data_IF_449627518663
#
_entry.id   IF_449627518663
#
_cell.length_a   1.000
_cell.length_b   1.000
_cell.length_c   1.000
_cell.angle_alpha   90.00
_cell.angle_beta   90.00
_cell.angle_gamma   90.00
#
_symmetry.space_group_name_H-M   'P 1'
#
loop_
_entity.id
_entity.type
_entity.pdbx_description
1 polymer ?
#
# COMPACT_ATOMS: atom_id res chain seq x y z
N UNK A 1 20.51 -12.33 22.11
CA UNK A 1 18.91 -12.74 21.85
C UNK A 1 19.05 -11.84 20.33
N UNK A 2 18.73 -12.76 19.39
CA UNK A 2 18.42 -12.01 18.09
C UNK A 2 17.11 -12.18 18.34
N UNK A 3 16.61 -10.79 18.06
CA UNK A 3 14.90 -10.38 17.79
C UNK A 3 14.78 -11.10 16.49
N UNK A 4 13.90 -12.17 16.61
CA UNK A 4 13.13 -12.41 15.53
C UNK A 4 12.36 -11.28 14.59
N UNK A 5 13.11 -10.54 13.20
CA UNK A 5 12.63 -9.45 12.82
C UNK A 5 11.15 -10.33 12.30
N UNK A 6 10.38 -9.30 12.52
CA UNK A 6 8.89 -9.86 11.93
C UNK A 6 9.03 -9.33 10.48
N UNK A 7 8.41 -10.06 10.08
CA UNK A 7 8.34 -10.60 8.35
C UNK A 7 8.15 -9.17 7.30
N UNK A 8 7.53 -8.22 7.92
CA UNK A 8 7.08 -7.21 6.94
C UNK A 8 8.34 -5.76 7.40
N UNK A 9 9.32 -5.84 8.36
CA UNK A 9 10.07 -5.34 8.48
C UNK A 9 11.56 -5.62 7.79
N UNK A 10 11.63 -6.67 6.75
CA UNK A 10 12.59 -6.94 5.89
C UNK A 10 12.35 -6.96 4.31
N UNK A 11 12.57 -5.90 3.93
CA UNK A 11 12.40 -5.75 2.09
C UNK A 11 13.66 -6.12 1.50
N UNK A 12 14.49 -6.62 2.53
CA UNK A 12 15.72 -7.14 1.54
C UNK A 12 16.84 -6.44 0.53
N UNK A 13 16.28 -4.98 0.44
CA UNK A 13 16.65 -3.79 -0.27
C UNK A 13 18.06 -2.79 -0.05
N UNK A 14 17.44 -2.50 1.31
CA UNK A 14 18.77 -2.16 2.18
C UNK A 14 19.55 -2.91 3.25
N UNK A 15 20.66 -2.24 3.16
CA UNK A 15 21.27 -2.97 4.15
C UNK A 15 20.90 -2.71 5.66
N UNK A 16 20.72 -4.42 6.08
CA UNK A 16 20.20 -4.08 7.19
C UNK A 16 20.74 -3.40 8.46
N UNK A 17 21.76 -2.83 8.68
CA UNK A 17 21.79 -1.58 9.54
C UNK A 17 21.24 -0.14 9.20
N UNK A 18 21.13 -0.02 8.26
CA UNK A 18 20.35 1.22 7.62
C UNK A 18 19.18 0.82 7.72
N UNK A 19 18.26 -0.50 7.62
CA UNK A 19 16.77 -0.79 7.69
C UNK A 19 16.24 -0.20 9.32
N UNK A 20 17.50 -1.31 10.28
CA UNK A 20 17.42 -1.05 12.15
C UNK A 20 17.70 0.55 12.05
N UNK A 21 18.50 1.15 11.81
CA UNK A 21 18.71 2.73 12.18
C UNK A 21 17.20 3.60 11.65
N UNK A 22 16.55 3.10 10.82
CA UNK A 22 15.52 4.11 10.03
C UNK A 22 14.20 3.39 11.05
N UNK A 23 14.28 1.99 11.42
CA UNK A 23 13.11 1.83 12.16
C UNK A 23 13.36 2.10 13.74
N UNK A 24 14.63 2.29 14.13
CA UNK A 24 15.38 2.99 15.52
C UNK A 24 14.40 4.64 15.70
N UNK A 25 14.63 5.11 14.43
CA UNK A 25 14.37 6.56 14.29
C UNK A 25 12.35 6.73 14.58
N UNK A 26 11.66 5.56 14.39
CA UNK A 26 10.27 5.89 14.45
C UNK A 26 9.93 5.66 15.80
N UNK A 27 8.87 7.20 15.82
CA UNK A 27 8.29 7.27 17.16
C UNK A 27 7.01 6.04 17.22
N UNK A 28 6.78 6.06 18.86
CA UNK A 28 5.98 4.88 18.87
C UNK A 28 4.79 5.23 18.61
N UNK A 29 4.26 3.52 18.17
CA UNK A 29 2.72 3.98 17.28
C UNK A 29 1.93 3.95 18.54
N UNK A 30 0.36 4.50 18.38
CA UNK A 30 -0.22 3.83 19.43
C UNK A 30 -0.76 2.56 19.67
N UNK A 31 -1.27 2.38 20.81
CA UNK A 31 -1.93 1.63 21.17
C UNK A 31 -2.72 0.16 19.70
N UNK A 32 -3.48 0.81 18.74
CA UNK A 32 -4.40 0.02 17.47
C UNK A 32 -2.96 -0.26 17.27
N UNK A 33 -2.22 0.83 16.29
CA UNK A 33 -1.45 0.07 15.45
C UNK A 33 -0.08 -0.40 15.89
N UNK A 34 0.28 -0.80 17.70
CA UNK A 34 1.07 -1.76 18.05
C UNK A 34 0.32 -3.02 18.23
N UNK A 35 -0.44 -2.87 18.63
CA UNK A 35 -1.36 -4.76 18.90
C UNK A 35 -1.39 -5.07 17.00
N UNK A 36 -1.84 -4.06 16.09
CA UNK A 36 -1.65 -4.90 14.64
C UNK A 36 -0.39 -5.28 14.13
N UNK A 37 0.52 -4.68 14.21
CA UNK A 37 2.26 -4.87 14.41
C UNK A 37 2.45 -6.35 14.68
N UNK A 38 2.00 -6.47 16.21
CA UNK A 38 2.60 -7.84 17.23
C UNK A 38 1.58 -9.01 16.67
N UNK A 39 0.09 -8.70 16.07
CA UNK A 39 -0.41 -9.74 15.30
C UNK A 39 0.20 -10.32 14.27
N UNK A 40 0.57 -9.54 14.04
CA UNK A 40 0.89 -9.39 12.17
C UNK A 40 2.62 -10.19 12.48
N UNK A 41 3.04 -9.79 13.47
CA UNK A 41 4.26 -10.95 13.55
C UNK A 41 3.81 -12.10 14.17
N UNK A 42 2.79 -12.31 14.92
CA UNK A 42 2.82 -13.49 15.15
C UNK A 42 2.24 -14.16 14.47
N UNK A 43 1.26 -14.06 13.47
CA UNK A 43 0.22 -14.91 12.72
C UNK A 43 1.03 -14.64 11.11
N UNK A 44 1.99 -14.17 10.68
CA UNK A 44 2.39 -14.08 9.71
C UNK A 44 1.53 -12.95 8.43
N UNK A 45 1.23 -11.93 9.05
CA UNK A 45 0.31 -11.16 8.29
C UNK A 45 0.68 -10.59 7.60
N UNK A 46 0.89 -10.24 5.79
CA UNK A 46 1.18 -9.25 5.43
C UNK A 46 0.75 -8.18 5.63
N UNK A 47 1.90 -7.13 6.66
CA UNK A 47 1.50 -5.38 7.21
C UNK A 47 2.26 -4.68 5.88
N UNK A 48 1.92 -3.82 5.39
CA UNK A 48 3.25 -2.54 4.65
C UNK A 48 4.13 -1.53 6.01
N UNK A 49 4.08 -2.07 7.34
CA UNK A 49 4.48 -1.75 8.11
C UNK A 49 4.67 -0.53 8.21
N UNK A 50 5.39 0.50 9.50
CA UNK A 50 5.13 1.15 10.34
C UNK A 50 5.62 2.38 9.02
N UNK A 51 6.81 2.31 8.55
CA UNK A 51 7.84 2.93 7.77
C UNK A 51 7.00 3.42 6.21
N UNK A 52 6.54 2.11 5.29
CA UNK A 52 5.45 2.37 4.29
C UNK A 52 4.67 3.56 5.29
N UNK A 53 4.12 3.27 6.50
CA UNK A 53 2.58 3.95 6.99
C UNK A 53 2.82 5.18 6.78
N UNK A 54 3.95 5.88 7.67
CA UNK A 54 4.09 7.23 7.76
C UNK A 54 4.39 7.77 6.03
N UNK A 55 4.90 7.16 5.15
CA UNK A 55 5.39 7.64 3.97
C UNK A 55 4.10 7.77 3.31
N UNK A 56 2.91 6.78 3.12
CA UNK A 56 1.74 7.43 3.00
C UNK A 56 0.49 8.21 3.44
N UNK A 57 0.69 8.33 5.21
CA UNK A 57 0.43 9.50 5.96
C UNK A 57 0.35 10.75 5.07
N UNK A 58 1.99 11.05 5.24
CA UNK A 58 3.06 11.82 4.19
C UNK A 58 2.68 12.45 3.10
N UNK A 59 2.38 11.13 2.12
CA UNK A 59 1.82 11.56 1.19
C UNK A 59 0.09 12.06 0.71
N UNK A 60 -0.43 11.49 1.51
CA UNK A 60 -1.93 11.85 1.24
C UNK A 60 -2.09 13.28 1.97
N UNK A 61 -1.25 13.49 3.15
CA UNK A 61 -1.31 15.17 3.26
C UNK A 61 -0.47 16.14 2.29
N UNK A 62 0.49 15.84 1.67
CA UNK A 62 0.61 16.29 0.80
C UNK A 62 0.36 17.16 -0.16
N UNK A 63 -0.59 16.12 -0.61
CA UNK A 63 -1.23 16.80 -1.90
C UNK A 63 -3.03 17.02 -1.21
N UNK A 64 -3.23 17.25 0.04
CA UNK A 64 -4.46 17.73 0.42
C UNK A 64 -5.90 16.16 0.22
N UNK A 65 -4.86 15.02 0.00
CA UNK A 65 -5.94 14.09 -0.60
C UNK A 65 -7.41 13.94 0.52
N UNK A 66 -8.36 13.72 -0.29
CA UNK A 66 -9.82 13.51 0.15
C UNK A 66 -10.41 11.90 0.27
N UNK A 67 -9.84 11.52 -1.30
CA UNK A 67 -10.32 10.17 -2.07
C UNK A 67 -9.10 9.19 -1.61
N UNK A 68 -9.22 8.57 -1.30
CA UNK A 68 -8.48 7.23 -1.60
C UNK A 68 -9.20 5.89 -2.34
N UNK A 69 -8.47 5.22 -2.87
CA UNK A 69 -8.84 3.70 -3.27
C UNK A 69 -8.04 2.41 -2.87
N UNK A 70 -7.69 1.72 -2.05
CA UNK A 70 -7.17 0.71 -1.76
C UNK A 70 -7.29 -0.61 -1.79
N UNK A 71 -6.17 -1.29 -2.78
CA UNK A 71 -6.43 -2.49 -3.23
C UNK A 71 -5.61 -3.69 -2.50
N UNK A 72 -6.47 -4.56 -1.94
CA UNK A 72 -5.57 -5.75 -1.31
C UNK A 72 -5.20 -5.15 0.62
N UNK A 73 -6.46 -4.42 1.29
CA UNK A 73 -6.14 -4.10 2.37
C UNK A 73 -6.02 -5.01 3.19
N UNK A 74 -5.98 -6.19 3.50
CA UNK A 74 -6.04 -7.06 4.58
C UNK A 74 -6.86 -7.13 5.73
N UNK A 75 -5.66 -6.75 6.93
CA UNK A 75 -6.16 -6.34 8.39
C UNK A 75 -6.76 -5.03 8.36
N UNK A 76 -6.11 -4.01 7.36
CA UNK A 76 -6.67 -2.84 7.40
C UNK A 76 -5.26 -1.77 8.02
N UNK A 77 -4.20 -2.37 8.29
CA UNK A 77 -3.21 -1.34 8.66
C UNK A 77 -2.92 -0.10 7.89
N UNK A 78 -2.71 -0.53 6.49
CA UNK A 78 -2.23 0.92 5.87
C UNK A 78 -4.16 1.57 5.70
N UNK A 79 -5.31 1.19 5.44
CA UNK A 79 -6.34 2.23 5.46
C UNK A 79 -6.43 2.86 6.86
N UNK A 80 -5.87 2.10 7.68
CA UNK A 80 -6.25 3.61 9.11
C UNK A 80 -4.64 4.13 8.93
N UNK A 81 -3.75 4.40 8.38
CA UNK A 81 -3.13 5.77 8.17
C UNK A 81 -3.81 6.08 7.00
N UNK A 82 -4.37 5.74 5.85
CA UNK A 82 -4.65 6.59 4.79
C UNK A 82 -5.82 7.15 5.71
N UNK A 83 -7.19 6.77 6.51
CA UNK A 83 -7.81 7.66 7.22
C UNK A 83 -7.71 8.44 7.87
N UNK A 84 -6.78 8.20 9.13
CA UNK A 84 -6.13 9.24 9.71
C UNK A 84 -5.06 10.65 8.77
N UNK A 85 -4.74 10.38 7.49
CA UNK A 85 -4.00 11.45 6.93
C UNK A 85 -5.79 12.38 6.45
N UNK A 86 -6.61 11.90 5.66
CA UNK A 86 -7.78 12.57 5.09
C UNK A 86 -8.10 13.67 6.47
N UNK A 87 -8.30 14.51 5.95
CA UNK A 87 -9.40 15.61 6.57
C UNK A 87 -10.99 15.78 6.99
N UNK A 88 -11.60 16.00 7.21
CA UNK A 88 -12.91 16.12 7.36
C UNK A 88 -13.95 16.11 6.11
N UNK A 89 -15.03 15.21 5.70
CA UNK A 89 -15.23 14.57 5.04
C UNK A 89 -14.36 13.75 3.77
N UNK A 90 -13.21 13.38 4.01
CA UNK A 90 -12.33 12.48 3.39
C UNK A 90 -12.93 10.70 3.69
N UNK A 91 -12.66 10.20 2.77
CA UNK A 91 -13.50 8.84 2.68
C UNK A 91 -11.84 7.61 1.91
N UNK A 92 -11.93 6.35 2.12
CA UNK A 92 -11.10 5.34 1.81
C UNK A 92 -12.13 4.28 1.88
N UNK A 93 -11.82 3.90 0.07
CA UNK A 93 -12.49 2.17 -0.08
C UNK A 93 -11.54 1.43 0.54
N UNK A 94 -11.72 0.81 1.20
CA UNK A 94 -11.35 -0.66 1.56
C UNK A 94 -11.63 -1.62 0.63
N UNK A 95 -10.65 -2.39 0.17
CA UNK A 95 -10.94 -3.54 -0.62
C UNK A 95 -9.92 -4.61 0.06
N UNK A 96 -10.87 -6.12 0.04
CA UNK A 96 -10.33 -7.24 0.05
C UNK A 96 -11.31 -8.59 -0.09
N UNK A 97 -10.52 -9.46 -0.62
CA UNK A 97 -11.29 -10.97 -1.35
C UNK A 97 -11.78 -11.65 0.05
N UNK A 98 -11.43 -11.61 1.37
CA UNK A 98 -11.19 -12.51 2.24
C UNK A 98 -12.14 -11.46 3.10
N UNK A 99 -13.48 -12.22 3.58
CA UNK A 99 -14.15 -11.66 4.16
C UNK A 99 -13.86 -11.35 5.67
N UNK A 100 -13.42 -12.59 6.60
CA UNK A 100 -12.30 -12.57 7.30
C UNK A 100 -11.71 -11.22 7.47
N UNK A 101 -11.22 -11.76 6.89
CA UNK A 101 -10.10 -10.23 7.24
C UNK A 101 -10.72 -8.40 7.22
N UNK A 102 -11.80 -8.80 6.09
CA UNK A 102 -12.64 -7.61 6.48
C UNK A 102 -13.67 -6.93 8.00
N UNK A 103 -13.71 -8.28 8.36
CA UNK A 103 -14.57 -8.43 9.83
C UNK A 103 -13.69 -8.22 10.60
N UNK A 104 -12.45 -8.74 10.72
CA UNK A 104 -11.21 -8.28 11.64
C UNK A 104 -10.67 -6.87 11.31
N UNK A 105 -10.63 -6.15 9.84
CA UNK A 105 -10.25 -5.22 9.54
C UNK A 105 -11.37 -4.17 10.33
N UNK A 106 -12.78 -4.12 10.58
CA UNK A 106 -13.72 -3.51 10.70
C UNK A 106 -13.43 -3.15 12.43
N UNK A 107 -12.98 -4.15 13.23
CA UNK A 107 -12.99 -4.06 14.87
C UNK A 107 -11.81 -3.36 14.76
N UNK A 108 -10.60 -3.30 13.91
CA UNK A 108 -9.40 -2.01 13.53
C UNK A 108 -9.67 -0.89 13.56
N UNK A 109 -10.79 -0.68 12.59
CA UNK A 109 -10.94 1.03 12.29
C UNK A 109 -12.38 1.04 13.62
N UNK A 110 -12.23 0.35 13.86
CA UNK A 110 -13.35 0.66 15.31
C UNK A 110 -12.69 1.08 16.70
N UNK A 111 -11.60 0.81 16.84
CA UNK A 111 -10.47 0.84 18.02
C UNK A 111 -9.86 1.55 17.18
N UNK A 112 -9.37 2.05 16.21
CA UNK A 112 -8.30 3.51 15.48
C UNK A 112 -9.77 4.45 15.61
N UNK A 113 -11.23 4.84 15.54
CA UNK A 113 -12.17 5.45 15.62
C UNK A 113 -12.15 6.12 14.40
N UNK A 114 -11.67 5.36 13.37
CA UNK A 114 -12.10 5.64 12.01
C UNK A 114 -12.87 5.03 10.62
N UNK A 115 -13.88 4.31 11.54
CA UNK A 115 -14.61 3.45 10.56
C UNK A 115 -15.59 4.44 9.85
N UNK A 116 -16.30 5.61 10.41
CA UNK A 116 -16.72 6.75 9.78
C UNK A 116 -16.11 7.13 8.07
N UNK A 117 -15.06 7.05 8.08
CA UNK A 117 -14.36 7.23 6.96
C UNK A 117 -13.97 6.37 5.73
N UNK A 118 -14.30 4.88 6.48
CA UNK A 118 -14.15 3.88 5.78
C UNK A 118 -15.14 3.45 5.15
N UNK A 119 -15.23 2.85 3.79
CA UNK A 119 -16.34 2.12 3.02
C UNK A 119 -15.56 0.78 2.64
N UNK A 120 -16.36 -0.30 3.52
CA UNK A 120 -15.65 -1.44 3.25
C UNK A 120 -16.11 -2.59 1.84
N UNK A 121 -15.63 -2.66 1.17
CA UNK A 121 -16.05 -3.67 0.56
C UNK A 121 -15.44 -4.74 -0.16
N UNK A 122 -16.15 -6.27 0.24
CA UNK A 122 -15.25 -7.30 0.12
C UNK A 122 -15.43 -7.80 -0.90
N UNK A 123 -14.51 -8.19 -1.83
CA UNK A 123 -14.48 -8.87 -3.24
C UNK A 123 -13.51 -8.70 -4.21
N UNK A 124 -12.83 -9.19 -5.55
CA UNK A 124 -12.06 -8.38 -6.64
C UNK A 124 -11.67 -6.88 -6.31
N UNK A 125 -11.11 -6.54 -6.08
CA UNK A 125 -10.07 -5.04 -5.74
C UNK A 125 -10.30 -4.39 -7.11
N UNK A 126 -9.70 -5.20 -8.21
CA UNK A 126 -9.72 -5.25 -9.85
C UNK A 126 -11.40 -4.47 -10.60
N UNK A 127 -12.12 -5.87 -10.07
CA UNK A 127 -13.71 -5.45 -10.60
C UNK A 127 -14.03 -4.59 -9.72
N UNK A 128 -14.35 -4.20 -8.28
CA UNK A 128 -14.80 -2.63 -7.75
C UNK A 128 -14.05 -1.85 -8.04
N UNK A 129 -12.89 -1.39 -8.68
CA UNK A 129 -12.29 -0.19 -9.11
C UNK A 129 -12.65 -0.36 -10.46
N UNK A 130 -12.80 -1.24 -11.58
CA UNK A 130 -13.38 -1.01 -12.66
C UNK A 130 -14.86 -0.36 -12.97
N UNK A 131 -15.81 -0.83 -11.73
CA UNK A 131 -16.80 0.18 -11.96
C UNK A 131 -16.82 1.96 -11.21
N UNK A 132 -15.80 2.07 -10.48
CA UNK A 132 -15.41 3.35 -10.35
C UNK A 132 -15.49 4.22 -11.50
N UNK A 133 -15.88 5.91 -11.22
CA UNK A 133 -15.82 6.71 -12.51
C UNK A 133 -14.11 7.06 -12.43
N UNK A 134 -14.08 7.83 -13.85
CA UNK A 134 -13.04 8.43 -13.97
C UNK A 134 -12.64 9.56 -13.15
N UNK A 135 -11.67 9.53 -12.41
CA UNK A 135 -10.67 10.84 -12.29
C UNK A 135 -11.74 10.95 -10.69
N UNK A 136 -11.97 9.76 -10.12
CA UNK A 136 -13.00 9.91 -8.84
C UNK A 136 -11.97 9.89 -7.67
N UNK A 137 -10.54 9.81 -7.82
CA UNK A 137 -9.22 9.56 -6.68
C UNK A 137 -8.57 10.36 -6.91
N UNK A 138 -7.96 10.81 -5.75
CA UNK A 138 -6.39 11.30 -5.18
C UNK A 138 -5.55 10.67 -5.16
N UNK A 139 -5.89 9.39 -4.26
CA UNK A 139 -4.78 8.43 -4.50
C UNK A 139 -5.83 7.39 -4.56
N UNK A 140 -4.61 6.22 -5.64
CA UNK A 140 -5.09 4.84 -5.54
C UNK A 140 -3.40 4.31 -4.94
N UNK A 141 -4.16 3.24 -3.95
CA UNK A 141 -2.87 2.47 -3.61
C UNK A 141 -3.11 0.82 -3.73
N UNK A 142 -2.23 0.12 -4.08
CA UNK A 142 -2.06 -0.99 -4.84
C UNK A 142 -1.54 -1.93 -4.09
N UNK A 143 -1.56 -3.35 -3.22
CA UNK A 143 -1.10 -4.22 -2.41
C UNK A 143 -1.42 -5.23 -2.86
N UNK A 144 -2.07 -5.66 -3.97
CA UNK A 144 -2.63 -6.87 -4.33
C UNK A 144 -2.00 -8.11 -4.88
N UNK A 145 -2.22 -9.50 -5.17
CA UNK A 145 -1.46 -10.23 -5.96
C UNK A 145 -0.82 -9.62 -7.02
N UNK A 146 0.76 -10.11 -7.07
CA UNK A 146 1.81 -9.28 -8.09
C UNK A 146 1.78 -9.68 -9.43
N UNK A 147 0.85 -10.66 -9.73
CA UNK A 147 -0.01 -11.26 -11.46
C UNK A 147 -0.59 -10.01 -11.75
N UNK A 148 -1.40 -9.40 -10.88
CA UNK A 148 -2.29 -8.44 -11.00
C UNK A 148 -1.93 -7.16 -11.62
N UNK A 149 -0.79 -6.78 -11.56
CA UNK A 149 -0.01 -5.42 -11.26
C UNK A 149 -0.03 -4.84 -12.63
N UNK A 150 0.35 -5.14 -13.82
CA UNK A 150 0.38 -4.80 -15.32
C UNK A 150 -1.15 -4.46 -15.33
N UNK A 151 -2.59 -5.28 -15.17
CA UNK A 151 -4.03 -4.81 -14.84
C UNK A 151 -4.28 -3.75 -13.91
N UNK A 152 -3.93 -3.71 -13.07
CA UNK A 152 -3.99 -2.87 -11.95
C UNK A 152 -3.86 -1.07 -12.84
N UNK A 153 -2.47 -1.17 -13.25
CA UNK A 153 -2.08 0.38 -14.10
C UNK A 153 -3.31 0.36 -14.74
N UNK A 154 -3.67 -0.13 -16.19
CA UNK A 154 -4.70 -0.04 -16.81
C UNK A 154 -5.61 0.14 -15.87
N UNK A 155 -6.30 -0.49 -15.43
CA UNK A 155 -7.74 0.56 -14.04
C UNK A 155 -7.37 1.59 -13.57
N UNK A 156 -5.90 1.74 -13.16
CA UNK A 156 -6.41 2.93 -11.65
C UNK A 156 -5.96 4.27 -12.50
N UNK A 157 -4.79 4.49 -13.69
CA UNK A 157 -4.85 5.55 -14.21
C UNK A 157 -5.54 5.95 -14.59
N UNK A 158 -7.09 5.61 -15.64
CA UNK A 158 -7.92 6.23 -16.01
C UNK A 158 -9.07 7.03 -14.55
N UNK A 159 -8.91 6.20 -13.43
CA UNK A 159 -9.84 6.69 -11.88
C UNK A 159 -9.06 7.44 -11.14
N UNK A 160 -7.50 7.55 -11.43
CA UNK A 160 -6.92 8.76 -10.58
C UNK A 160 -6.94 10.18 -11.16
N UNK A 161 -7.59 11.26 -10.30
CA UNK A 161 -7.60 12.64 -11.17
C UNK A 161 -6.28 13.39 -11.44
N UNK A 162 -6.22 14.50 -12.30
CA UNK A 162 -5.03 15.17 -12.30
C UNK A 162 -4.12 15.57 -10.70
N UNK A 163 -3.12 15.62 -11.50
CA UNK A 163 -2.47 15.58 -9.33
C UNK A 163 -2.85 14.64 -8.48
N UNK A 164 -3.26 13.83 -8.98
CA UNK A 164 -3.32 12.59 -7.90
C UNK A 164 -2.25 11.57 -8.24
N UNK A 165 -1.81 10.53 -7.11
CA UNK A 165 -1.08 9.48 -6.87
C UNK A 165 -1.35 8.13 -6.71
N UNK A 166 -0.52 7.53 -7.69
CA UNK A 166 -1.03 6.22 -8.02
C UNK A 166 0.44 5.79 -6.94
N UNK A 167 0.12 4.68 -6.37
CA UNK A 167 1.46 4.12 -5.15
C UNK A 167 0.90 2.83 -5.62
N UNK A 168 2.29 2.31 -5.32
CA UNK A 168 2.38 0.65 -4.99
C UNK A 168 3.29 0.13 -4.16
N UNK A 169 3.09 -0.95 -3.53
CA UNK A 169 4.24 -1.52 -2.56
C UNK A 169 5.21 -2.76 -3.24
N UNK A 170 5.93 -2.89 -3.03
CA UNK A 170 7.01 -4.80 -3.36
C UNK A 170 7.35 -4.37 -4.97
N UNK A 171 7.43 -2.75 -5.57
CA UNK A 171 7.22 -2.87 -6.61
C UNK A 171 9.08 -3.40 -6.71
N UNK A 172 10.07 -4.02 -5.78
CA UNK A 172 11.39 -4.41 -6.00
C UNK A 172 11.28 -5.78 -5.84
N UNK A 173 10.57 -6.09 -5.21
CA UNK A 173 10.28 -7.97 -4.90
C UNK A 173 11.46 -8.43 -4.37
N UNK A 174 11.85 -8.25 -3.33
CA UNK A 174 13.25 -8.26 -2.35
C UNK A 174 14.26 -8.21 -3.41
N UNK A 175 14.23 -7.38 -4.23
CA UNK A 175 15.52 -7.74 -5.24
C UNK A 175 15.56 -8.35 -5.92
N UNK A 176 14.66 -9.45 -6.53
CA UNK A 176 13.95 -9.82 -7.92
C UNK A 176 13.99 -9.61 -8.87
N UNK A 177 13.58 -8.57 -9.01
CA UNK A 177 13.40 -7.81 -10.88
C UNK A 177 14.84 -6.71 -10.91
N UNK A 178 16.00 -6.95 -10.48
CA UNK A 178 17.25 -6.70 -10.55
C UNK A 178 17.86 -8.20 -11.13
N UNK A 179 17.47 -9.56 -10.78
CA UNK A 179 18.08 -10.49 -10.85
C UNK A 179 18.09 -11.16 -12.18
N UNK A 180 18.35 -11.52 -12.98
CA UNK A 180 18.73 -11.65 -14.89
C UNK A 180 17.86 -12.60 -14.86
N UNK A 181 18.29 -14.12 -14.07
CA UNK A 181 18.03 -15.30 -13.81
C UNK A 181 16.45 -15.07 -13.69
N UNK A 182 15.72 -14.75 -12.71
CA UNK A 182 14.54 -15.03 -12.12
C UNK A 182 13.46 -14.70 -13.34
N UNK A 183 12.79 -15.96 -12.79
CA UNK A 183 11.51 -15.71 -14.27
C UNK A 183 10.39 -16.29 -13.85
N UNK A 184 10.06 -16.17 -12.35
CA UNK A 184 8.88 -16.50 -11.89
C UNK A 184 7.97 -15.60 -12.46
N UNK A 185 6.07 -15.85 -12.67
CA UNK A 185 5.38 -14.61 -12.99
C UNK A 185 5.56 -13.50 -12.15
N UNK A 186 5.44 -13.70 -10.96
CA UNK A 186 5.44 -12.10 -10.27
C UNK A 186 6.57 -11.69 -10.26
N UNK A 187 7.85 -11.75 -10.57
CA UNK A 187 8.84 -11.11 -11.02
C UNK A 187 8.64 -10.74 -12.64
N UNK A 188 7.93 -11.12 -13.16
CA UNK A 188 7.84 -11.13 -14.49
C UNK A 188 6.77 -9.81 -14.65
N UNK A 189 6.23 -10.11 -13.71
CA UNK A 189 4.73 -9.16 -14.40
C UNK A 189 5.14 -7.65 -13.26
N UNK A 190 6.08 -7.74 -12.25
CA UNK A 190 6.38 -6.30 -11.85
C UNK A 190 7.45 -5.64 -12.36
N UNK A 191 8.14 -6.61 -12.99
CA UNK A 191 8.92 -5.95 -14.27
C UNK A 191 8.44 -5.14 -15.16
N UNK A 192 6.58 -5.97 -15.82
CA UNK A 192 6.57 -5.41 -16.79
C UNK A 192 5.75 -4.26 -16.32
N UNK A 193 5.45 -3.76 -14.74
CA UNK A 193 4.41 -2.80 -14.12
C UNK A 193 5.47 -1.73 -14.27
N UNK A 194 6.40 -2.18 -13.66
CA UNK A 194 7.75 -1.20 -13.36
C UNK A 194 7.63 -0.06 -14.81
N UNK A 195 8.14 -0.52 -16.17
CA UNK A 195 8.06 -0.20 -17.08
C UNK A 195 6.92 0.10 -17.61
N UNK A 196 5.44 -0.04 -17.24
CA UNK A 196 4.58 0.71 -17.91
C UNK A 196 4.25 2.07 -16.81
N UNK A 197 5.06 2.00 -15.66
CA UNK A 197 4.65 2.88 -14.70
C UNK A 197 5.77 4.25 -15.21
N UNK A 198 7.15 4.00 -15.80
CA UNK A 198 7.62 4.84 -16.16
C UNK A 198 7.96 5.28 -18.04
N UNK A 199 7.23 4.34 -18.63
CA UNK A 199 6.97 4.38 -20.09
C UNK A 199 5.75 5.14 -20.23
N UNK A 200 4.88 6.18 -19.19
CA UNK A 200 3.36 6.42 -19.16
C UNK A 200 3.62 7.77 -19.21
N UNK A 201 3.22 8.21 -20.20
CA UNK A 201 2.96 10.00 -21.04
C UNK A 201 2.56 10.81 -19.81
N UNK A 202 1.42 10.13 -19.19
CA UNK A 202 0.51 10.41 -18.23
C UNK A 202 0.56 10.44 -16.26
N UNK A 203 2.19 9.77 -16.24
CA UNK A 203 2.49 9.45 -14.93
C UNK A 203 3.79 10.16 -14.70
N UNK A 204 4.20 11.10 -13.64
CA UNK A 204 5.79 11.09 -12.98
C UNK A 204 6.40 10.28 -12.07
N UNK A 205 7.06 9.32 -12.57
CA UNK A 205 6.78 8.13 -11.70
C UNK A 205 8.67 7.95 -10.94
N UNK A 206 8.30 7.90 -9.57
CA UNK A 206 9.80 7.53 -8.74
C UNK A 206 9.33 6.52 -8.27
N UNK A 207 10.38 5.37 -8.06
CA UNK A 207 10.83 4.42 -7.25
C UNK A 207 11.69 4.66 -5.68
N UNK A 208 11.09 4.68 -4.42
CA UNK A 208 11.67 4.34 -3.30
C UNK A 208 11.92 2.99 -2.69
N UNK A 209 13.40 3.07 -2.51
CA UNK A 209 13.59 1.44 -1.72
C UNK A 209 13.53 1.62 -0.68
N UNK A 210 12.03 1.88 -0.27
CA UNK A 210 11.88 1.90 1.21
C UNK A 210 10.87 0.41 1.18
N UNK A 211 11.54 -0.52 2.60
CA UNK A 211 11.16 -1.87 2.65
C UNK A 211 11.44 -2.42 1.01
N UNK A 212 10.12 -2.93 0.72
CA UNK A 212 10.39 -3.91 -0.03
C UNK A 212 9.68 -3.14 -1.93
N UNK A 213 10.12 -1.64 -1.83
CA UNK A 213 10.49 -0.74 -3.10
C UNK A 213 8.54 -0.07 -2.99
N UNK A 214 8.36 1.21 -2.84
CA UNK A 214 7.21 1.66 -2.75
C UNK A 214 7.47 2.96 -4.41
N UNK A 215 6.87 2.47 -5.48
CA UNK A 215 6.43 3.10 -6.73
C UNK A 215 5.36 4.21 -6.47
N UNK A 216 5.47 5.63 -6.44
CA UNK A 216 4.54 6.65 -6.14
C UNK A 216 4.85 7.49 -7.92
N UNK A 217 3.84 7.40 -8.24
CA UNK A 217 3.11 8.27 -9.59
C UNK A 217 2.30 9.12 -9.73
N UNK A 218 2.93 10.22 -9.52
CA UNK A 218 1.92 11.64 -9.90
C UNK A 218 1.48 11.55 -11.15
N UNK A 219 -0.18 11.66 -11.47
CA UNK A 219 -1.21 12.32 -12.67
C UNK A 219 -0.33 13.09 -13.03
N UNK A 220 -0.12 13.29 -13.94
CA UNK A 220 -0.36 14.91 -15.62
C UNK A 220 -1.10 15.71 -15.80
#
# INVERSE_FOLDING_TARGET
MESKRAAWMMGGITEAPVEEYLYGLLPERDAVLNAMEQQAAERNIPIVGPAVGRLLYLLARSIGARTVFEMGSAVGYSTIWWARALGEGGRVVYTDGDRRNADEARRNFESARVLDKIDIRVGDALEILSEQRAESFDIIFNDVDKQDYPRVFKLAVPRLRKGGLFISDNVLWSGRVAQAGEKDESTAAIREFNRLLYGSRELYTSVLPLRDGVSVSLKL
#
